data_IF_895129198713
#
_entry.id   IF_895129198713
#
_cell.length_a   1.000
_cell.length_b   1.000
_cell.length_c   1.000
_cell.angle_alpha   90.00
_cell.angle_beta   90.00
_cell.angle_gamma   90.00
#
_symmetry.space_group_name_H-M   'P 1'
#
loop_
_entity.id
_entity.type
_entity.pdbx_description
1 polymer ?
#
# COMPACT_ATOMS: atom_id res chain seq x y z
N UNK A 1 -12.12 -20.15 -2.31
CA UNK A 1 -12.20 -19.32 -1.85
C UNK A 1 -13.47 -19.70 -0.70
N UNK A 2 -13.22 -19.02 0.26
CA UNK A 2 -14.23 -18.72 1.76
C UNK A 2 -15.55 -17.51 0.91
N UNK A 3 -16.50 -17.36 1.24
CA UNK A 3 -17.77 -16.49 0.87
C UNK A 3 -17.09 -15.15 1.26
N UNK A 4 -16.80 -14.89 2.49
CA UNK A 4 -16.10 -13.58 2.76
C UNK A 4 -15.04 -13.29 2.79
N UNK A 5 -14.33 -13.97 1.52
CA UNK A 5 -13.43 -13.73 0.84
C UNK A 5 -13.89 -12.57 -0.11
N UNK A 6 -14.63 -12.50 -0.52
CA UNK A 6 -15.69 -11.74 -1.77
C UNK A 6 -15.77 -10.22 -0.87
N UNK A 7 -16.21 -10.44 -0.06
CA UNK A 7 -16.45 -9.45 0.80
C UNK A 7 -15.39 -8.64 1.33
N UNK A 8 -14.47 -9.60 1.55
CA UNK A 8 -13.40 -8.69 2.19
C UNK A 8 -12.57 -7.57 0.60
N UNK A 9 -12.24 -8.42 -0.48
CA UNK A 9 -12.01 -7.98 -2.19
C UNK A 9 -13.01 -6.84 -1.59
N UNK A 10 -14.55 -6.59 -2.45
CA UNK A 10 -15.24 -5.20 -1.53
C UNK A 10 -14.82 -4.55 -1.07
N UNK A 11 -14.95 -4.78 0.34
CA UNK A 11 -14.28 -3.80 1.70
C UNK A 11 -13.16 -3.00 1.02
N UNK A 12 -12.09 -4.09 0.76
CA UNK A 12 -10.61 -3.88 0.66
C UNK A 12 -10.39 -2.63 -0.63
N UNK A 13 -11.30 -3.02 -1.72
CA UNK A 13 -11.30 -2.15 -2.84
C UNK A 13 -12.18 -0.79 -2.72
N UNK A 14 -13.42 -0.73 -2.29
CA UNK A 14 -14.07 0.43 -1.59
C UNK A 14 -12.69 1.10 -0.51
N UNK A 15 -12.22 0.17 0.21
CA UNK A 15 -11.66 1.40 1.33
C UNK A 15 -10.48 2.19 0.28
N UNK A 16 -9.68 1.38 -0.35
CA UNK A 16 -8.83 1.71 -1.04
C UNK A 16 -8.62 3.02 -1.78
N UNK A 17 -10.08 2.48 -2.80
CA UNK A 17 -10.35 4.03 -3.62
C UNK A 17 -10.41 5.08 -2.74
N UNK A 18 -11.48 5.38 -1.63
CA UNK A 18 -11.88 6.41 -0.84
C UNK A 18 -10.05 6.80 -0.34
N UNK A 19 -9.28 5.83 0.20
CA UNK A 19 -8.21 6.19 0.49
C UNK A 19 -7.22 7.57 -0.52
N UNK A 20 -7.24 6.68 -1.52
CA UNK A 20 -6.51 7.21 -2.68
C UNK A 20 -7.39 8.74 -3.54
N UNK A 21 -8.54 8.93 -3.15
CA UNK A 21 -9.43 9.78 -3.39
C UNK A 21 -9.46 11.04 -2.52
N UNK A 22 -9.45 10.67 -1.25
CA UNK A 22 -9.07 11.49 -0.01
C UNK A 22 -7.57 12.11 -0.26
N UNK A 23 -6.77 11.56 -0.68
CA UNK A 23 -5.64 11.94 -0.43
C UNK A 23 -5.46 12.97 -1.76
N UNK A 24 -5.99 12.68 -2.86
CA UNK A 24 -5.92 13.47 -4.12
C UNK A 24 -7.00 15.03 -4.01
N UNK A 25 -7.84 14.62 -2.96
CA UNK A 25 -8.44 16.00 -2.52
C UNK A 25 -7.91 16.76 -1.45
N UNK A 26 -7.25 15.83 -0.40
CA UNK A 26 -6.19 16.58 0.52
C UNK A 26 -5.22 17.07 0.32
N UNK A 27 -4.48 16.81 -1.13
CA UNK A 27 -3.67 17.68 -1.86
C UNK A 27 -4.23 19.13 -2.47
N UNK A 28 -5.69 18.86 -3.42
CA UNK A 28 -6.08 19.94 -3.92
C UNK A 28 -6.72 21.04 -2.45
N UNK A 29 -7.27 20.70 -1.61
CA UNK A 29 -7.41 21.47 -0.24
C UNK A 29 -6.22 22.48 0.13
N UNK A 30 -4.91 21.49 0.32
CA UNK A 30 -3.61 22.42 0.48
C UNK A 30 -3.53 23.53 -0.59
N UNK A 31 -3.65 23.30 -1.39
CA UNK A 31 -3.43 24.17 -2.96
C UNK A 31 -4.71 25.53 -2.50
N UNK A 32 -5.49 24.90 -2.30
CA UNK A 32 -6.93 26.17 -2.45
C UNK A 32 -6.53 27.10 -1.05
N UNK A 33 -6.01 26.37 0.19
CA UNK A 33 -5.87 27.13 0.99
C UNK A 33 -4.54 28.12 1.23
N UNK A 34 -3.35 27.58 -0.33
CA UNK A 34 -2.49 28.36 0.05
C UNK A 34 -0.97 28.12 0.75
N UNK A 35 -1.28 26.81 0.59
CA UNK A 35 -0.12 25.95 1.21
C UNK A 35 0.71 25.61 0.16
N UNK A 36 2.52 25.81 0.80
CA UNK A 36 3.23 25.57 -0.34
C UNK A 36 3.37 24.26 -0.85
N UNK A 37 3.52 23.81 -2.36
CA UNK A 37 3.67 22.85 -2.84
C UNK A 37 4.20 21.64 -2.03
N UNK A 38 5.31 21.68 -1.28
CA UNK A 38 5.97 20.59 -0.55
C UNK A 38 5.28 20.00 0.97
N UNK A 39 3.93 20.54 0.99
CA UNK A 39 2.68 19.88 2.10
C UNK A 39 2.50 19.01 1.34
N UNK A 40 1.84 18.69 0.04
CA UNK A 40 1.93 17.34 -0.27
C UNK A 40 2.16 16.06 -0.18
N UNK A 41 3.52 16.20 -0.26
CA UNK A 41 3.97 14.74 0.43
C UNK A 41 4.34 14.78 1.83
N UNK A 42 3.87 15.76 2.71
CA UNK A 42 4.00 15.35 3.97
C UNK A 42 2.55 14.83 4.37
N UNK A 43 1.81 14.83 3.42
CA UNK A 43 0.19 14.03 3.96
C UNK A 43 0.34 12.47 3.52
N UNK A 44 1.27 12.29 2.76
CA UNK A 44 1.70 11.09 2.22
C UNK A 44 2.67 10.54 3.07
N UNK A 45 3.45 11.58 4.04
CA UNK A 45 4.44 11.02 5.12
C UNK A 45 3.44 10.59 6.27
N UNK A 46 2.72 11.38 7.07
CA UNK A 46 1.92 11.34 7.70
C UNK A 46 1.07 10.29 8.22
N UNK A 47 0.50 10.20 7.08
CA UNK A 47 0.14 8.60 6.43
C UNK A 47 0.84 7.01 6.84
N UNK A 48 2.03 7.32 6.18
CA UNK A 48 2.80 6.00 6.07
C UNK A 48 3.45 6.21 7.14
N UNK A 49 4.01 6.98 8.09
CA UNK A 49 4.37 7.10 8.88
C UNK A 49 3.52 6.12 10.61
N UNK A 50 2.26 6.81 10.37
CA UNK A 50 1.47 5.60 11.27
C UNK A 50 1.88 4.04 11.54
N UNK A 51 2.32 3.41 10.12
CA UNK A 51 2.59 2.13 9.91
C UNK A 51 3.68 1.79 10.84
N UNK A 52 4.64 2.82 10.74
CA UNK A 52 6.06 2.33 11.25
C UNK A 52 5.82 2.76 12.50
N UNK A 53 5.32 4.03 13.45
CA UNK A 53 4.88 4.15 14.43
C UNK A 53 3.91 3.05 15.41
N UNK A 54 2.73 2.22 14.76
CA UNK A 54 1.57 1.65 15.26
C UNK A 54 2.15 0.10 14.82
N UNK A 55 3.37 -0.57 14.51
CA UNK A 55 3.44 -1.62 14.26
C UNK A 55 3.74 -2.79 15.47
N UNK A 56 4.36 -1.78 16.87
CA UNK A 56 3.93 -2.50 18.26
C UNK A 56 2.74 -2.83 18.34
N UNK A 57 2.26 -2.05 18.36
CA UNK A 57 0.07 -2.06 18.78
C UNK A 57 -0.10 -2.93 17.71
N UNK A 58 -0.48 -2.45 16.35
CA UNK A 58 -1.29 -3.54 15.29
C UNK A 58 -1.55 -4.79 15.31
N UNK A 59 -0.41 -5.38 15.86
CA UNK A 59 -0.15 -6.74 15.21
C UNK A 59 -1.11 -7.78 16.73
N UNK A 60 -0.70 -6.84 17.68
CA UNK A 60 -1.40 -8.09 19.42
C UNK A 60 -2.83 -7.05 18.92
N UNK A 61 -3.11 -6.14 18.69
CA UNK A 61 -5.03 -5.07 18.23
C UNK A 61 -5.49 -6.04 17.57
N UNK A 62 -4.84 -6.72 16.05
CA UNK A 62 -5.61 -7.32 15.21
C UNK A 62 -5.53 -8.91 15.87
N UNK A 63 -5.15 -9.18 16.43
CA UNK A 63 -4.87 -10.54 17.07
C UNK A 63 -6.08 -11.14 18.68
N UNK A 64 -5.98 -9.91 19.20
CA UNK A 64 -7.29 -9.69 20.23
C UNK A 64 -8.39 -9.49 20.00
N UNK A 65 -8.99 -8.74 19.05
CA UNK A 65 -10.34 -8.43 18.26
C UNK A 65 -11.16 -9.85 17.05
N UNK A 66 -12.06 -9.87 16.44
CA UNK A 66 -12.86 -10.02 15.83
C UNK A 66 -12.18 -9.53 14.42
N UNK A 67 -11.33 -9.69 13.61
CA UNK A 67 -10.77 -9.10 12.41
C UNK A 67 -11.83 -8.35 11.85
N UNK A 68 -12.93 -9.08 11.39
CA UNK A 68 -13.79 -8.35 10.76
C UNK A 68 -14.63 -7.08 11.26
N UNK A 69 -14.59 -7.19 12.41
CA UNK A 69 -15.29 -5.89 13.93
C UNK A 69 -14.36 -4.85 13.30
N UNK A 70 -12.80 -5.23 13.99
CA UNK A 70 -11.62 -4.49 13.72
C UNK A 70 -11.81 -3.84 12.44
N UNK A 71 -11.95 -4.18 11.26
CA UNK A 71 -11.69 -3.86 9.84
C UNK A 71 -13.04 -2.80 9.92
N UNK A 72 -13.58 -3.22 10.09
CA UNK A 72 -15.05 -2.11 10.03
C UNK A 72 -14.66 -1.21 11.10
N UNK A 73 -14.32 -0.97 12.31
CA UNK A 73 -14.20 0.03 13.22
C UNK A 73 -12.91 0.58 12.43
N UNK A 74 -11.71 0.35 11.84
CA UNK A 74 -11.25 0.88 10.94
C UNK A 74 -11.36 2.30 9.91
N UNK A 75 -13.02 1.15 8.85
CA UNK A 75 -13.26 2.33 8.04
C UNK A 75 -14.06 3.03 8.57
N UNK A 76 -14.75 2.69 9.87
CA UNK A 76 -15.53 3.81 10.48
C UNK A 76 -14.52 5.11 10.98
N UNK A 77 -13.34 4.80 11.39
CA UNK A 77 -12.03 5.34 11.97
C UNK A 77 -11.59 6.30 11.15
N UNK A 78 -11.37 6.06 9.64
CA UNK A 78 -11.14 6.84 8.43
C UNK A 78 -12.33 8.09 8.25
N UNK A 79 -13.61 7.22 7.93
CA UNK A 79 -14.71 8.49 7.93
C UNK A 79 -14.33 9.88 9.16
N UNK A 80 -14.44 9.24 9.84
CA UNK A 80 -13.99 10.41 11.23
C UNK A 80 -13.04 11.16 10.54
N UNK A 81 -11.71 10.82 10.06
CA UNK A 81 -10.80 11.74 9.27
C UNK A 81 -11.31 12.71 8.43
N UNK A 82 -11.60 12.10 7.50
CA UNK A 82 -12.70 12.86 6.59
C UNK A 82 -13.60 13.92 7.38
N UNK A 83 -14.27 13.30 8.29
CA UNK A 83 -15.24 14.51 8.89
C UNK A 83 -14.19 15.84 9.62
N UNK A 84 -13.23 15.39 10.04
CA UNK A 84 -12.47 16.58 10.82
C UNK A 84 -11.76 17.09 9.76
N UNK A 85 -11.65 16.42 8.91
CA UNK A 85 -10.90 17.81 7.82
C UNK A 85 -11.54 18.59 7.23
N UNK A 86 -13.07 18.11 6.98
CA UNK A 86 -14.38 18.94 6.64
C UNK A 86 -14.58 20.20 7.80
N UNK A 87 -14.74 19.67 8.79
CA UNK A 87 -14.80 20.61 10.53
C UNK A 87 -13.22 21.52 10.52
N UNK A 88 -12.35 21.81 9.75
CA UNK A 88 -11.55 22.40 9.80
C UNK A 88 -9.94 21.96 10.34
N UNK A 89 -9.93 20.92 11.03
CA UNK A 89 -8.99 20.22 11.61
C UNK A 89 -7.77 20.54 10.13
N UNK A 90 -6.66 20.67 10.71
CA UNK A 90 -5.94 20.65 9.55
C UNK A 90 -5.73 19.37 8.90
N UNK A 91 -5.20 19.04 7.77
CA UNK A 91 -5.11 18.25 6.90
C UNK A 91 -4.07 17.22 7.49
N UNK A 92 -2.79 17.37 7.84
CA UNK A 92 -1.64 16.40 8.33
C UNK A 92 -2.59 15.96 9.64
N UNK A 93 -3.25 15.95 10.38
CA UNK A 93 -4.16 15.07 11.63
C UNK A 93 -5.18 14.69 11.27
N UNK A 94 -5.95 14.71 10.05
CA UNK A 94 -6.78 13.66 9.76
C UNK A 94 -6.26 13.24 8.99
N UNK A 95 -4.92 13.33 8.02
CA UNK A 95 -4.01 12.30 7.27
C UNK A 95 -3.56 11.06 8.29
N UNK A 96 -3.07 11.52 9.45
CA UNK A 96 -2.40 10.90 10.47
C UNK A 96 -3.42 10.40 10.86
N UNK A 97 -4.93 10.07 11.29
CA UNK A 97 -6.01 9.92 11.69
C UNK A 97 -6.51 8.56 11.11
N UNK A 98 -6.11 8.83 9.58
CA UNK A 98 -6.54 7.89 7.94
C UNK A 98 -5.57 6.84 8.52
N UNK A 99 -4.41 7.45 7.84
CA UNK A 99 -3.34 6.78 8.32
C UNK A 99 -3.30 5.74 9.33
N UNK A 100 -3.53 5.84 10.57
CA UNK A 100 -3.42 5.25 12.00
C UNK A 100 -4.46 3.87 11.50
N UNK A 101 -5.81 4.50 10.97
CA UNK A 101 -6.91 3.47 10.80
C UNK A 101 -6.60 2.58 9.65
N UNK A 102 -5.53 2.75 8.67
CA UNK A 102 -5.21 2.14 7.57
C UNK A 102 -4.21 1.01 8.30
N UNK A 103 -3.19 1.52 9.13
CA UNK A 103 -2.33 0.58 9.94
C UNK A 103 -2.69 -0.17 10.68
N UNK A 104 -3.50 -0.18 11.25
CA UNK A 104 -4.54 -1.43 12.16
C UNK A 104 -5.42 -2.20 11.22
N UNK A 105 -5.82 -1.81 10.35
CA UNK A 105 -7.03 -2.11 9.06
C UNK A 105 -5.90 -3.50 8.76
N UNK A 106 -4.57 -3.28 8.43
CA UNK A 106 -3.98 -3.97 7.56
C UNK A 106 -3.63 -6.07 7.84
N UNK A 107 -3.10 -5.49 9.31
CA UNK A 107 -3.24 -6.47 9.75
C UNK A 107 -4.03 -7.69 10.17
N UNK A 108 -5.52 -7.03 10.81
CA UNK A 108 -6.55 -7.72 10.65
C UNK A 108 -6.89 -8.29 9.25
N UNK A 109 -6.86 -7.36 8.14
CA UNK A 109 -7.39 -7.57 6.84
C UNK A 109 -6.07 -9.10 6.25
N UNK A 110 -5.19 -9.26 6.07
CA UNK A 110 -3.86 -9.97 5.66
C UNK A 110 -4.11 -11.12 6.65
N UNK A 111 -3.77 -10.93 8.18
CA UNK A 111 -4.64 -12.28 9.16
C UNK A 111 -5.58 -12.82 9.05
N UNK A 112 -6.77 -12.40 8.85
CA UNK A 112 -7.98 -13.07 8.10
C UNK A 112 -7.70 -14.11 7.01
N UNK A 113 -7.32 -13.52 5.62
CA UNK A 113 -6.58 -14.32 4.53
C UNK A 113 -5.77 -15.64 4.88
N UNK A 114 -4.87 -15.47 5.75
CA UNK A 114 -4.34 -16.11 6.55
C UNK A 114 -4.78 -17.33 7.41
N UNK A 115 -5.68 -16.92 8.09
CA UNK A 115 -6.27 -17.86 9.01
C UNK A 115 -7.47 -18.57 8.09
N UNK A 116 -7.99 -18.30 7.25
CA UNK A 116 -9.40 -18.22 6.39
C UNK A 116 -8.81 -19.63 5.39
N UNK A 117 -8.19 -18.76 4.20
CA UNK A 117 -7.46 -19.42 2.85
C UNK A 117 -6.73 -20.42 3.42
N UNK A 118 -7.09 -21.61 2.56
CA UNK A 118 -6.39 -22.92 2.50
C UNK A 118 -4.90 -22.09 1.98
N UNK A 119 -3.70 -22.64 2.24
CA UNK A 119 -2.10 -22.58 2.22
C UNK A 119 -2.13 -23.00 0.28
N UNK A 120 -3.14 -23.88 -0.58
CA UNK A 120 -2.95 -24.17 -1.29
C UNK A 120 -3.17 -22.85 -2.34
N UNK A 121 -3.94 -22.03 -1.79
CA UNK A 121 -5.27 -20.99 -2.39
C UNK A 121 -4.06 -19.54 -1.99
N UNK A 122 -3.28 -20.05 -1.25
CA UNK A 122 -3.26 -18.22 -0.97
C UNK A 122 -2.23 -17.33 -1.80
N UNK A 123 -1.14 -17.94 -2.24
CA UNK A 123 -1.19 -17.12 -3.65
C UNK A 123 -1.92 -16.80 -4.48
N UNK A 124 -3.33 -17.21 -5.02
CA UNK A 124 -4.33 -16.77 -5.47
C UNK A 124 -4.84 -15.99 -4.56
N UNK A 125 -5.10 -15.94 -3.60
CA UNK A 125 -5.56 -14.78 -2.77
C UNK A 125 -4.91 -13.51 -2.22
N UNK A 126 -3.62 -13.74 -2.22
CA UNK A 126 -2.48 -12.73 -2.77
C UNK A 126 -2.95 -11.41 -3.51
N UNK A 127 -2.74 -12.13 -4.82
CA UNK A 127 -3.06 -11.99 -6.27
C UNK A 127 -4.35 -10.98 -6.49
N UNK A 128 -5.29 -12.15 -6.13
CA UNK A 128 -6.68 -11.30 -5.75
C UNK A 128 -6.81 -9.75 -5.32
N UNK A 129 -6.25 -10.43 -4.25
CA UNK A 129 -5.85 -8.56 -3.24
C UNK A 129 -5.25 -7.79 -3.96
N UNK A 130 -4.21 -8.21 -4.64
CA UNK A 130 -3.02 -7.24 -5.18
C UNK A 130 -3.89 -6.23 -6.49
N UNK A 131 -4.37 -6.82 -7.26
CA UNK A 131 -5.02 -6.42 -7.93
C UNK A 131 -6.48 -5.89 -7.64
N UNK A 132 -6.60 -5.58 -6.59
CA UNK A 132 -7.76 -4.91 -6.40
C UNK A 132 -7.42 -3.87 -5.37
N UNK A 133 -5.75 -4.00 -4.54
CA UNK A 133 -5.16 -2.75 -4.30
C UNK A 133 -4.72 -1.70 -5.60
N UNK A 134 -3.69 -2.35 -6.42
CA UNK A 134 -3.53 -1.54 -7.85
C UNK A 134 -4.90 -1.29 -8.32
N UNK A 135 -5.72 -1.84 -8.47
CA UNK A 135 -7.17 -0.98 -9.41
C UNK A 135 -7.95 0.11 -8.50
N UNK A 136 -7.90 -0.30 -7.09
CA UNK A 136 -8.69 0.97 -6.29
C UNK A 136 -7.29 2.11 -6.13
N UNK A 137 -6.43 2.07 -6.39
CA UNK A 137 -5.31 2.92 -6.30
C UNK A 137 -5.86 3.26 -7.44
N UNK A 138 -5.85 3.06 -8.96
CA UNK A 138 -5.45 4.12 -10.16
C UNK A 138 -7.47 4.92 -10.47
N UNK A 139 -8.43 3.55 -9.66
CA UNK A 139 -9.48 4.38 -10.00
C UNK A 139 -9.73 5.53 -8.81
N UNK A 140 -9.18 5.26 -7.68
CA UNK A 140 -9.15 6.00 -6.38
C UNK A 140 -8.55 7.98 -7.16
N UNK A 141 -7.60 7.72 -7.58
CA UNK A 141 -6.85 9.16 -7.81
C UNK A 141 -8.02 9.38 -9.36
N UNK A 142 -7.98 8.53 -10.06
CA UNK A 142 -8.78 8.99 -11.18
C UNK A 142 -10.15 9.77 -10.67
N UNK A 143 -10.93 9.10 -10.10
CA UNK A 143 -12.31 9.66 -9.47
C UNK A 143 -12.13 11.01 -8.46
N UNK A 144 -10.99 10.97 -7.94
CA UNK A 144 -10.48 12.11 -6.88
C UNK A 144 -10.32 13.07 -7.90
N UNK A 145 -9.75 13.28 -8.57
CA UNK A 145 -9.30 14.13 -9.73
C UNK A 145 -10.78 14.45 -10.50
N UNK A 146 -11.24 13.77 -11.20
CA UNK A 146 -12.83 13.64 -11.50
C UNK A 146 -13.42 14.83 -10.83
N UNK A 147 -13.83 14.04 -9.78
CA UNK A 147 -14.68 14.53 -8.41
C UNK A 147 -14.58 16.26 -8.16
N UNK A 148 -13.03 16.65 -8.35
CA UNK A 148 -12.61 17.99 -8.07
C UNK A 148 -13.01 18.81 -9.09
N UNK A 149 -12.98 18.09 -11.13
CA UNK A 149 -13.29 18.93 -11.91
C UNK A 149 -15.10 19.10 -11.41
N UNK A 150 -15.91 18.16 -11.66
CA UNK A 150 -16.86 18.31 -11.53
C UNK A 150 -17.78 19.14 -10.99
N UNK A 151 -16.97 18.94 -9.30
CA UNK A 151 -17.76 19.69 -8.58
C UNK A 151 -17.61 21.33 -8.28
N UNK A 152 -16.29 21.54 -9.30
CA UNK A 152 -15.92 23.36 -9.19
C UNK A 152 -16.84 23.66 -10.40
N UNK A 153 -17.71 22.59 -11.62
CA UNK A 153 -18.13 23.72 -12.68
C UNK A 153 -19.61 23.23 -11.85
N UNK A 154 -20.43 22.20 -11.24
CA UNK A 154 -21.29 22.36 -10.98
C UNK A 154 -21.82 23.08 -9.69
N UNK A 155 -23.25 23.95 -9.87
CA UNK A 155 -23.60 24.72 -9.12
C UNK A 155 -24.31 23.58 -8.17
N UNK A 156 -24.11 23.43 -6.93
CA UNK A 156 -24.86 22.58 -5.43
C UNK A 156 -26.41 22.78 -5.85
N UNK A 157 -27.25 22.36 -5.89
CA UNK A 157 -28.52 22.77 -6.14
C UNK A 157 -29.00 23.47 -4.81
N UNK A 158 -30.02 24.21 -4.41
CA UNK A 158 -30.12 24.61 -3.31
C UNK A 158 -30.98 24.10 -1.70
N UNK A 159 -31.68 22.51 -2.39
CA UNK A 159 -32.19 21.68 -1.53
C UNK A 159 -31.04 20.87 -0.71
N UNK A 160 -29.62 20.72 -1.23
CA UNK A 160 -28.52 20.43 -0.45
C UNK A 160 -28.55 21.48 0.97
N UNK A 161 -28.84 20.80 2.35
CA UNK A 161 -28.72 21.49 3.78
C UNK A 161 -27.19 22.12 4.33
N UNK A 162 -26.15 22.37 3.11
CA UNK A 162 -25.00 22.71 3.60
C UNK A 162 -24.99 23.90 3.06
N UNK A 163 -25.97 24.92 2.35
CA UNK A 163 -25.83 26.21 2.21
C UNK A 163 -25.76 27.08 3.38
N UNK A 164 -25.06 27.67 4.29
CA UNK A 164 -24.83 28.27 5.46
C UNK A 164 -23.71 27.55 6.30
N UNK A 165 -23.24 26.40 6.01
CA UNK A 165 -21.78 26.03 6.98
C UNK A 165 -20.55 26.48 6.35
N UNK A 166 -20.58 27.49 6.08
CA UNK A 166 -19.42 28.53 6.15
C UNK A 166 -18.26 27.78 7.28
N UNK A 167 -17.49 26.85 6.43
CA UNK A 167 -16.35 25.79 7.07
C UNK A 167 -15.33 27.18 7.58
N UNK A 168 -15.36 26.92 8.82
CA UNK A 168 -14.49 27.80 9.80
C UNK A 168 -12.90 27.93 8.68
N UNK A 169 -12.32 27.48 7.54
CA UNK A 169 -11.48 27.42 6.77
C UNK A 169 -11.83 28.32 5.40
N UNK A 170 -12.87 28.27 5.23
CA UNK A 170 -13.64 29.24 3.58
C UNK A 170 -12.93 28.48 2.54
N UNK A 171 -13.05 26.95 3.03
CA UNK A 171 -13.98 25.97 2.08
C UNK A 171 -14.51 26.34 1.42
N UNK A 172 -14.86 26.33 -0.23
CA UNK A 172 -16.22 26.57 -0.88
C UNK A 172 -17.14 25.10 -0.87
N UNK A 173 -18.24 25.48 -1.32
CA UNK A 173 -18.99 24.55 -0.29
C UNK A 173 -19.30 23.58 -1.72
N UNK A 174 -18.95 23.71 -2.77
CA UNK A 174 -18.58 23.00 -4.05
C UNK A 174 -17.07 21.39 -4.02
N UNK A 175 -16.63 22.02 -2.92
CA UNK A 175 -15.33 20.90 -2.28
C UNK A 175 -16.46 19.28 -1.02
N UNK A 176 -17.03 20.24 -0.98
CA UNK A 176 -18.03 19.33 0.05
C UNK A 176 -18.92 17.53 -0.13
N UNK A 177 -18.99 17.92 -1.62
CA UNK A 177 -19.90 17.15 -2.31
C UNK A 177 -18.62 15.60 -2.44
N UNK A 178 -17.42 15.99 -2.63
CA UNK A 178 -16.20 14.84 -2.82
C UNK A 178 -15.77 14.28 -1.47
N UNK A 179 -16.26 15.48 -0.61
CA UNK A 179 -15.56 14.66 0.70
C UNK A 179 -16.72 13.37 1.18
N UNK A 180 -18.26 14.13 0.75
CA UNK A 180 -19.18 13.26 1.35
C UNK A 180 -19.16 11.86 0.49
N UNK A 181 -18.46 11.89 -0.87
CA UNK A 181 -18.82 10.39 -1.52
C UNK A 181 -17.37 9.87 -0.83
N UNK A 182 -16.39 10.40 -0.23
CA UNK A 182 -15.11 9.50 -0.17
C UNK A 182 -15.72 9.13 1.43
N UNK A 183 -16.85 9.37 2.15
CA UNK A 183 -17.47 9.12 3.32
C UNK A 183 -18.19 8.20 2.90
N UNK A 184 -18.55 8.51 2.17
CA UNK A 184 -20.00 7.29 1.93
C UNK A 184 -19.27 6.12 1.59
N UNK A 185 -18.19 5.88 0.87
CA UNK A 185 -17.06 5.02 0.18
C UNK A 185 -16.87 4.35 1.50
N UNK A 186 -16.11 5.04 2.46
CA UNK A 186 -15.72 4.42 4.07
C UNK A 186 -16.73 3.76 4.43
N UNK A 187 -18.36 4.32 5.07
CA UNK A 187 -19.35 3.45 5.23
C UNK A 187 -19.62 2.58 4.24
N UNK A 188 -19.59 2.19 2.78
CA UNK A 188 -19.92 1.49 2.19
C UNK A 188 -18.82 -0.05 2.53
N UNK A 189 -17.25 0.27 2.56
CA UNK A 189 -15.91 -0.25 3.25
C UNK A 189 -16.82 -1.40 4.25
N UNK A 190 -17.14 -0.21 5.38
CA UNK A 190 -17.67 -0.46 6.51
C UNK A 190 -18.64 -1.84 6.75
N UNK A 191 -19.27 -1.53 5.97
CA UNK A 191 -20.42 -2.52 5.67
C UNK A 191 -19.98 -4.00 5.22
N UNK A 192 -19.06 -3.69 4.26
CA UNK A 192 -18.58 -4.91 3.25
C UNK A 192 -18.26 -5.69 4.18
N UNK A 193 -17.46 -4.99 5.49
CA UNK A 193 -16.09 -5.47 6.44
C UNK A 193 -17.28 -6.03 7.43
N UNK A 194 -18.12 -6.07 7.62
CA UNK A 194 -19.32 -6.72 8.38
C UNK A 194 -19.57 -7.93 7.46
N UNK A 195 -19.69 -7.62 6.38
CA UNK A 195 -19.89 -9.38 5.55
C UNK A 195 -18.76 -10.40 5.56
N UNK A 196 -17.74 -9.72 5.92
CA UNK A 196 -16.79 -11.01 5.60
C UNK A 196 -16.85 -11.87 6.62
N UNK A 197 -18.28 -11.59 7.91
CA UNK A 197 -18.32 -12.39 9.06
C UNK A 197 -17.00 -13.14 9.77
N UNK A 198 -17.26 -13.44 11.02
CA UNK A 198 -16.75 -13.84 12.19
C UNK A 198 -16.21 -15.21 11.98
N UNK A 199 -15.97 -15.29 10.91
CA UNK A 199 -15.25 -17.09 10.80
C UNK A 199 -13.60 -16.87 11.63
N UNK A 200 -13.60 -16.65 12.51
CA UNK A 200 -12.21 -17.73 13.37
C UNK A 200 -11.76 -18.59 13.63
N UNK A 201 -10.38 -19.01 12.75
CA UNK A 201 -10.39 -20.58 13.10
C UNK A 201 -9.32 -20.10 13.96
N UNK A 202 -8.72 -19.28 14.58
CA UNK A 202 -7.88 -19.02 15.96
C UNK A 202 -8.46 -17.56 17.10
N UNK A 203 -8.59 -18.30 18.34
CA UNK A 203 -9.48 -17.76 19.11
C UNK A 203 -8.60 -16.86 19.61
N UNK A 204 -9.36 -15.49 20.22
CA UNK A 204 -8.75 -13.84 20.15
C UNK A 204 -7.60 -14.05 21.40
N UNK A 205 -6.77 -13.32 21.22
CA UNK A 205 -5.83 -13.34 22.53
C UNK A 205 -6.59 -12.14 23.36
N UNK A 206 -5.91 -12.42 24.99
CA UNK A 206 -6.25 -11.32 25.95
C UNK A 206 -5.05 -10.24 25.45
N UNK A 207 -5.26 -9.26 25.18
CA UNK A 207 -4.85 -7.94 24.94
C UNK A 207 -4.13 -7.67 26.40
N UNK A 208 -2.78 -7.89 26.18
CA UNK A 208 -2.00 -7.08 27.52
C UNK A 208 -1.33 -6.15 26.99
N UNK A 209 -0.80 -5.42 27.79
CA UNK A 209 0.66 -4.22 27.94
C UNK A 209 1.65 -4.83 27.51
N UNK A 210 2.12 -6.09 27.76
CA UNK A 210 3.20 -6.62 27.58
C UNK A 210 3.74 -6.90 26.38
N UNK A 211 2.34 -7.54 25.53
CA UNK A 211 2.39 -7.34 24.19
C UNK A 211 2.69 -6.42 23.44
N UNK A 212 1.87 -5.51 23.71
CA UNK A 212 2.21 -4.42 23.04
C UNK A 212 3.01 -3.20 23.21
N UNK A 213 4.91 -3.67 23.75
CA UNK A 213 5.82 -3.46 24.51
C UNK A 213 6.80 -3.77 23.12
N UNK A 214 7.37 -2.51 22.29
CA UNK A 214 8.41 -2.77 21.43
C UNK A 214 9.45 -3.30 22.02
N UNK A 215 9.99 -4.05 22.99
CA UNK A 215 10.57 -5.23 22.96
C UNK A 215 9.90 -6.60 22.42
N UNK A 216 8.74 -6.77 22.46
CA UNK A 216 7.75 -7.63 22.12
C UNK A 216 7.72 -7.72 20.86
N UNK A 217 7.62 -6.83 20.24
CA UNK A 217 7.79 -6.40 18.28
C UNK A 217 8.88 -6.54 18.18
N UNK A 218 10.40 -6.23 18.84
CA UNK A 218 11.72 -6.68 18.24
C UNK A 218 12.19 -8.18 18.60
N UNK A 219 11.46 -8.83 19.74
CA UNK A 219 11.69 -10.23 19.52
C UNK A 219 11.12 -11.23 18.08
N UNK A 220 9.76 -10.79 18.24
CA UNK A 220 9.06 -11.06 16.80
C UNK A 220 9.83 -10.87 15.75
N UNK A 221 9.75 -9.63 15.40
CA UNK A 221 11.15 -9.16 14.27
C UNK A 221 12.65 -10.44 14.06
N UNK A 222 12.81 -10.24 15.08
CA UNK A 222 13.93 -11.16 15.01
C UNK A 222 13.74 -13.00 14.53
N UNK A 223 12.30 -13.29 15.48
CA UNK A 223 12.25 -14.33 14.98
C UNK A 223 11.73 -14.35 13.29
N UNK A 224 10.95 -13.73 12.85
CA UNK A 224 11.12 -13.94 11.34
C UNK A 224 11.82 -13.57 10.97
N UNK A 225 13.21 -12.51 10.65
CA UNK A 225 14.47 -12.73 9.80
C UNK A 225 15.53 -13.73 10.23
N UNK A 226 15.38 -14.52 11.34
CA UNK A 226 16.01 -15.87 11.49
C UNK A 226 15.15 -16.92 10.90
N UNK A 227 13.95 -17.16 10.64
CA UNK A 227 13.36 -18.15 9.74
C UNK A 227 13.78 -18.07 8.27
N UNK A 228 14.48 -19.00 7.82
CA UNK A 228 15.12 -19.25 6.03
C UNK A 228 14.38 -18.96 5.44
N UNK A 229 12.66 -19.34 5.41
CA UNK A 229 11.66 -18.65 4.67
C UNK A 229 10.94 -17.75 4.78
N UNK A 230 11.10 -16.93 5.63
CA UNK A 230 10.13 -16.16 5.93
C UNK A 230 10.99 -14.74 6.28
N UNK A 231 12.24 -14.86 6.63
CA UNK A 231 13.74 -13.53 6.65
C UNK A 231 13.91 -13.89 4.65
N UNK A 232 13.61 -14.69 4.08
CA UNK A 232 13.96 -14.38 2.56
C UNK A 232 12.84 -13.75 2.50
N UNK A 233 11.40 -14.12 1.91
CA UNK A 233 10.27 -13.84 1.62
C UNK A 233 10.15 -12.38 2.42
N UNK A 234 10.34 -12.11 3.81
CA UNK A 234 10.39 -10.42 4.26
C UNK A 234 11.29 -9.80 3.27
N UNK A 235 12.72 -10.32 3.45
CA UNK A 235 13.53 -9.21 2.74
C UNK A 235 13.33 -8.49 1.48
N UNK A 236 12.77 -9.87 0.30
CA UNK A 236 12.02 -9.39 -0.92
C UNK A 236 10.82 -8.37 -1.01
N UNK A 237 9.67 -8.99 -0.31
CA UNK A 237 8.93 -7.78 0.52
C UNK A 237 9.08 -6.75 0.54
N UNK A 238 9.91 -6.56 1.71
CA UNK A 238 10.27 -5.37 1.76
C UNK A 238 11.15 -4.47 0.51
N UNK A 239 12.18 -5.19 -0.29
CA UNK A 239 12.87 -4.50 -1.10
C UNK A 239 12.37 -4.19 -2.28
N UNK A 240 10.92 -4.64 -2.58
CA UNK A 240 9.76 -4.59 -3.77
C UNK A 240 9.29 -3.64 -3.71
N UNK A 241 8.13 -3.17 -2.30
CA UNK A 241 7.79 -1.85 -1.81
C UNK A 241 8.95 -0.84 -1.74
N UNK A 242 9.87 -0.93 -1.51
CA UNK A 242 10.51 0.18 -1.27
C UNK A 242 10.95 0.51 -2.89
N UNK A 243 11.46 -0.25 -3.63
CA UNK A 243 11.92 -0.14 -4.65
C UNK A 243 10.56 0.19 -5.79
N UNK A 244 10.05 -0.29 -5.69
CA UNK A 244 8.12 0.59 -6.13
C UNK A 244 7.90 1.68 -5.97
N UNK A 245 8.24 2.16 -4.74
CA UNK A 245 8.28 3.48 -4.60
C UNK A 245 9.43 4.53 -5.17
N UNK A 246 10.24 4.13 -5.19
CA UNK A 246 11.81 5.33 -5.66
C UNK A 246 11.35 4.96 -7.64
N UNK A 247 10.65 3.73 -7.82
CA UNK A 247 10.19 3.89 -8.97
C UNK A 247 9.21 4.61 -9.68
N UNK A 248 8.11 5.14 -8.55
CA UNK A 248 7.04 5.48 -9.06
C UNK A 248 7.33 7.02 -9.41
N UNK A 249 8.19 7.39 -8.42
CA UNK A 249 8.74 8.83 -8.79
C UNK A 249 10.18 8.97 -9.87
N UNK A 250 10.93 7.77 -10.10
CA UNK A 250 11.72 8.35 -10.91
C UNK A 250 11.39 7.94 -12.66
N UNK A 251 10.27 7.31 -12.73
CA UNK A 251 9.22 7.30 -13.79
C UNK A 251 8.80 9.04 -14.26
N UNK A 252 8.52 9.42 -13.38
CA UNK A 252 8.19 11.09 -13.56
C UNK A 252 9.69 11.97 -13.66
N UNK A 253 10.66 11.58 -13.17
CA UNK A 253 11.74 12.53 -13.30
C UNK A 253 12.40 11.80 -15.19
N UNK A 254 12.31 10.55 -15.44
CA UNK A 254 12.83 10.06 -16.58
C UNK A 254 11.59 10.97 -17.47
N UNK A 255 10.29 10.89 -17.82
CA UNK A 255 9.49 11.46 -18.16
C UNK A 255 9.81 12.73 -18.59
N UNK A 256 9.93 13.41 -17.49
CA UNK A 256 10.74 14.71 -17.86
C UNK A 256 11.61 15.03 -18.61
N UNK A 257 12.98 14.72 -17.94
CA UNK A 257 14.20 14.76 -18.42
C UNK A 257 14.61 14.31 -20.06
N UNK A 258 14.23 12.59 -20.28
CA UNK A 258 14.21 12.31 -21.21
C UNK A 258 13.30 12.15 -22.39
N UNK A 259 12.43 12.26 -22.31
CA UNK A 259 11.08 12.67 -23.11
C UNK A 259 10.35 13.62 -23.38
N UNK A 260 10.78 14.79 -22.70
CA UNK A 260 10.15 15.76 -22.40
C UNK A 260 8.52 15.86 -22.16
N UNK A 261 8.08 15.03 -21.41
CA UNK A 261 6.49 14.84 -21.51
C UNK A 261 6.12 15.85 -20.41
N UNK A 262 5.00 15.97 -20.58
CA UNK A 262 4.54 16.63 -18.89
C UNK A 262 4.48 16.02 -18.04
N UNK A 263 3.94 16.14 -16.73
CA UNK A 263 4.07 15.72 -15.34
C UNK A 263 3.05 14.79 -15.73
N UNK A 264 1.43 15.08 -16.26
CA UNK A 264 0.40 14.47 -16.44
C UNK A 264 0.57 13.26 -17.66
N UNK A 265 1.14 13.21 -18.75
CA UNK A 265 1.42 12.25 -19.53
C UNK A 265 2.75 11.26 -18.50
N UNK A 266 3.89 12.03 -17.74
CA UNK A 266 4.75 10.97 -16.90
C UNK A 266 3.80 9.76 -16.06
N UNK A 267 2.39 10.47 -15.57
CA UNK A 267 1.70 9.92 -14.60
C UNK A 267 0.78 8.94 -15.44
N UNK A 268 0.42 9.01 -16.88
CA UNK A 268 0.05 7.88 -17.76
C UNK A 268 1.00 6.57 -17.66
N UNK A 269 2.73 6.65 -17.34
CA UNK A 269 3.81 6.08 -17.05
C UNK A 269 3.38 4.81 -15.86
N UNK A 270 3.18 5.69 -14.75
CA UNK A 270 2.98 5.24 -13.95
C UNK A 270 2.01 3.94 -13.93
N UNK A 271 0.78 4.25 -14.49
CA UNK A 271 -0.34 3.67 -14.91
C UNK A 271 0.15 2.24 -15.54
N UNK A 272 1.05 1.87 -16.66
CA UNK A 272 1.62 1.44 -17.29
C UNK A 272 2.21 0.34 -16.68
N UNK A 273 2.75 1.01 -15.60
CA UNK A 273 3.66 -0.09 -14.49
C UNK A 273 2.32 -1.04 -13.58
N UNK A 274 1.54 -0.04 -13.24
CA UNK A 274 0.43 -0.64 -12.61
C UNK A 274 -0.34 -1.96 -13.48
N UNK A 275 -0.41 -1.56 -14.46
CA UNK A 275 -0.70 -2.75 -15.27
C UNK A 275 -0.04 -4.01 -15.52
N UNK A 276 0.83 -3.52 -15.23
CA UNK A 276 2.01 -4.47 -15.55
C UNK A 276 2.31 -5.59 -14.13
N UNK A 277 2.20 -4.98 -12.70
CA UNK A 277 1.74 -5.45 -11.84
C UNK A 277 0.35 -6.43 -11.65
N UNK A 278 -0.54 -5.65 -12.09
CA UNK A 278 -1.16 -6.79 -12.65
C UNK A 278 -1.73 -7.84 -13.14
N UNK A 279 -0.98 -8.18 -14.38
CA UNK A 279 -0.74 -8.93 -15.09
C UNK A 279 0.05 -9.84 -14.23
N UNK A 280 1.42 -10.11 -14.11
CA UNK A 280 2.31 -10.29 -13.17
C UNK A 280 1.42 -11.07 -11.98
N UNK A 281 0.54 -10.46 -10.88
CA UNK A 281 0.19 -11.14 -9.96
C UNK A 281 -0.56 -12.42 -10.62
N UNK A 282 -1.30 -11.81 -11.52
CA UNK A 282 -2.57 -12.90 -12.11
C UNK A 282 -1.36 -13.95 -12.66
N UNK A 283 -0.40 -13.88 -13.12
CA UNK A 283 0.09 -14.42 -13.84
C UNK A 283 0.66 -15.72 -13.01
N UNK A 284 0.96 -14.92 -11.56
CA UNK A 284 1.46 -15.75 -10.57
C UNK A 284 0.68 -16.98 -9.41
N UNK A 285 -0.85 -15.81 -10.19
CA UNK A 285 -1.79 -16.81 -9.37
C UNK A 285 -1.82 -17.72 -10.40
N UNK A 286 -1.55 -18.39 -11.60
CA UNK A 286 -2.12 -19.47 -12.53
C UNK A 286 -1.12 -20.23 -12.19
N UNK A 287 0.39 -19.82 -11.90
CA UNK A 287 1.74 -20.74 -12.47
C UNK A 287 2.36 -21.08 -11.09
N UNK A 288 2.30 -20.03 -9.65
CA UNK A 288 2.41 -20.66 -8.60
C UNK A 288 2.02 -20.85 -7.67
N UNK A 289 2.42 -21.72 -6.64
CA UNK A 289 1.93 -22.51 -5.25
C UNK A 289 2.45 -21.90 -4.49
N UNK A 290 2.38 -22.25 -2.94
CA UNK A 290 2.96 -21.90 -1.90
C UNK A 290 4.42 -22.61 -1.97
N UNK A 291 4.04 -24.16 -2.35
CA UNK A 291 5.43 -25.28 -2.41
C UNK A 291 6.49 -24.49 -3.35
N UNK A 292 5.81 -23.91 -4.08
CA UNK A 292 7.54 -22.97 -5.21
C UNK A 292 7.13 -21.75 -5.77
N UNK A 293 6.87 -21.11 -4.37
CA UNK A 293 7.10 -19.69 -4.39
C UNK A 293 8.35 -19.43 -4.99
N UNK A 294 9.30 -20.35 -4.76
CA UNK A 294 10.89 -19.99 -4.47
C UNK A 294 11.29 -19.53 -6.25
N UNK A 295 9.99 -20.61 -7.15
CA UNK A 295 10.79 -20.10 -8.77
C UNK A 295 10.17 -18.74 -9.32
N UNK A 296 9.52 -17.70 -8.65
CA UNK A 296 9.46 -16.91 -8.58
C UNK A 296 10.66 -15.82 -8.16
N UNK A 297 11.30 -16.05 -7.39
CA UNK A 297 12.60 -14.97 -7.54
C UNK A 297 13.33 -15.01 -8.65
N UNK A 298 13.85 -15.54 -9.83
CA UNK A 298 14.48 -14.78 -10.61
C UNK A 298 14.29 -13.76 -11.71
N UNK A 299 12.82 -13.52 -11.08
CA UNK A 299 12.20 -12.13 -12.02
C UNK A 299 12.78 -10.71 -10.62
N UNK A 300 13.10 -10.97 -9.62
CA UNK A 300 13.92 -10.23 -9.04
C UNK A 300 14.93 -9.16 -10.03
N UNK A 301 15.82 -10.60 -10.53
CA UNK A 301 17.38 -10.39 -11.53
C UNK A 301 16.23 -9.61 -12.80
N UNK A 302 15.01 -9.72 -13.01
CA UNK A 302 14.78 -9.17 -14.53
C UNK A 302 14.24 -7.78 -14.05
N UNK A 303 13.43 -8.00 -12.63
CA UNK A 303 13.48 -6.34 -11.87
C UNK A 303 14.82 -5.29 -11.97
N UNK A 304 15.55 -6.19 -11.28
CA UNK A 304 16.73 -5.16 -11.12
C UNK A 304 17.52 -5.45 -12.37
N UNK A 305 17.60 -5.71 -13.66
CA UNK A 305 18.64 -5.50 -14.71
C UNK A 305 16.78 -4.15 -15.96
N UNK A 306 16.05 -4.45 -15.82
CA UNK A 306 14.74 -3.37 -16.27
C UNK A 306 15.00 -1.93 -15.56
N UNK A 307 15.59 -2.07 -14.34
CA UNK A 307 15.24 -0.32 -13.56
C UNK A 307 16.78 0.18 -14.42
N UNK A 308 17.89 -0.27 -14.51
CA UNK A 308 19.04 1.14 -15.19
C UNK A 308 18.67 0.82 -16.74
N UNK A 309 18.44 -0.14 -16.98
CA UNK A 309 18.36 -0.14 -18.48
C UNK A 309 16.72 1.10 -18.76
N UNK A 310 15.62 1.36 -18.35
CA UNK A 310 15.04 2.59 -18.39
C UNK A 310 15.92 3.51 -18.47
N UNK A 311 16.49 3.58 -17.25
CA UNK A 311 17.05 4.64 -17.11
C UNK A 311 18.02 5.82 -18.49
N UNK A 312 18.71 3.79 -19.29
CA UNK A 312 19.41 4.83 -19.94
C UNK A 312 18.44 4.75 -21.42
N UNK A 313 17.68 4.66 -21.60
CA UNK A 313 16.47 4.62 -23.01
C UNK A 313 15.92 5.94 -22.99
N UNK A 314 16.50 6.12 -24.66
CA UNK A 314 15.38 8.16 -24.61
C UNK A 314 14.43 7.62 -25.44
N UNK A 315 13.62 6.29 -25.90
CA UNK A 315 13.09 5.97 -26.97
C UNK A 315 11.69 5.44 -25.66
N UNK A 316 10.36 6.54 -25.86
CA UNK A 316 9.61 6.06 -25.68
C UNK A 316 8.42 5.36 -25.24
N UNK A 317 8.45 4.25 -26.63
CA UNK A 317 7.71 2.73 -26.45
C UNK A 317 8.54 1.64 -26.36
N UNK A 318 9.90 2.18 -26.11
CA UNK A 318 11.07 1.22 -25.28
C UNK A 318 10.29 0.90 -24.15
N UNK A 319 10.79 2.22 -23.47
CA UNK A 319 10.48 2.45 -22.00
C UNK A 319 9.04 2.09 -21.19
N UNK A 320 8.02 2.36 -21.99
CA UNK A 320 6.56 1.92 -22.32
C UNK A 320 6.64 0.15 -21.82
N UNK A 321 7.46 -0.43 -22.72
CA UNK A 321 7.22 -1.91 -22.34
C UNK A 321 8.06 -2.59 -21.42
N UNK A 322 9.69 -1.76 -21.21
CA UNK A 322 10.01 -2.21 -19.69
C UNK A 322 9.30 -1.67 -18.52
N UNK A 323 8.54 -0.41 -18.62
CA UNK A 323 7.79 -0.38 -17.43
C UNK A 323 6.66 -0.90 -17.33
N UNK A 324 6.08 -2.22 -18.32
CA UNK A 324 5.25 -2.81 -18.17
C UNK A 324 5.79 -4.02 -17.29
N UNK A 325 6.88 -4.45 -18.11
CA UNK A 325 8.04 -5.72 -17.85
C UNK A 325 8.20 -5.79 -16.22
N UNK A 326 8.45 -4.51 -15.81
CA UNK A 326 9.04 -4.52 -14.25
C UNK A 326 8.20 -4.28 -13.30
N UNK A 327 7.03 -3.96 -13.75
CA UNK A 327 5.71 -3.82 -13.05
C UNK A 327 5.38 -5.48 -13.50
N UNK A 328 5.27 -5.93 -14.56
CA UNK A 328 5.22 -7.66 -14.62
C UNK A 328 6.10 -8.21 -13.16
N UNK A 329 6.90 -8.42 -13.48
CA UNK A 329 8.15 -8.63 -12.69
C UNK A 329 8.04 -8.79 -11.24
N UNK A 330 7.51 -7.28 -10.87
CA UNK A 330 6.84 -6.95 -9.53
C UNK A 330 6.29 -7.65 -9.06
N UNK A 331 4.90 -7.61 -9.90
CA UNK A 331 3.59 -8.68 -9.52
C UNK A 331 4.07 -10.29 -9.52
N UNK A 332 4.78 -10.52 -10.22
CA UNK A 332 5.11 -12.22 -10.02
C UNK A 332 5.84 -12.56 -8.94
N UNK A 333 7.28 -11.53 -8.41
CA UNK A 333 7.79 -11.82 -7.48
C UNK A 333 7.22 -11.41 -6.20
N UNK A 334 6.27 -10.64 -6.12
CA UNK A 334 5.88 -9.57 -5.09
C UNK A 334 4.78 -10.74 -4.08
N UNK A 335 3.62 -11.07 -4.87
CA UNK A 335 2.59 -12.08 -4.96
C UNK A 335 2.94 -13.53 -4.06
N UNK A 336 3.83 -14.41 -4.69
CA UNK A 336 4.01 -15.65 -4.25
C UNK A 336 4.79 -15.69 -2.58
N UNK A 337 6.09 -14.53 -2.57
CA UNK A 337 6.39 -14.12 -1.57
C UNK A 337 5.65 -13.65 -0.21
N UNK A 338 4.97 -13.09 -0.79
CA UNK A 338 4.12 -12.57 0.18
C UNK A 338 3.11 -13.53 0.31
N UNK A 339 2.44 -14.58 0.16
CA UNK A 339 1.80 -15.35 0.55
C UNK A 339 2.90 -16.64 1.07
N UNK A 340 4.12 -16.77 0.68
CA UNK A 340 5.05 -17.81 1.65
C UNK A 340 5.28 -16.82 3.18
N UNK A 341 5.70 -15.54 2.80
CA UNK A 341 5.58 -15.17 4.29
C UNK A 341 4.54 -14.91 5.69
N UNK A 342 3.66 -14.60 4.81
CA UNK A 342 2.08 -14.98 5.44
C UNK A 342 2.11 -17.02 6.18
N UNK A 343 2.62 -17.65 5.29
CA UNK A 343 2.56 -19.15 5.32
C UNK A 343 3.26 -19.15 6.45
N UNK A 344 4.65 -18.59 6.23
CA UNK A 344 5.42 -19.04 7.84
C UNK A 344 5.45 -18.11 8.89
N UNK A 345 4.88 -17.25 8.68
CA UNK A 345 4.43 -16.20 9.80
C UNK A 345 3.67 -16.98 10.48
N UNK A 346 2.50 -17.33 10.46
CA UNK A 346 1.24 -17.90 11.09
C UNK A 346 2.39 -19.30 11.94
N UNK A 347 3.01 -19.99 11.60
CA UNK A 347 3.79 -20.69 11.85
C UNK A 347 4.39 -20.67 13.27
N UNK A 348 5.41 -19.36 12.92
CA UNK A 348 6.19 -18.55 14.09
C UNK A 348 5.45 -17.81 15.27
N UNK A 349 4.59 -17.57 14.55
CA UNK A 349 3.65 -16.36 15.78
C UNK A 349 2.25 -16.47 15.34
N UNK A 350 1.25 -15.72 15.86
CA UNK A 350 0.06 -14.90 15.49
C UNK A 350 0.04 -14.20 14.26
N UNK A 351 -1.05 -14.32 13.51
CA UNK A 351 -0.93 -13.84 12.05
C UNK A 351 -1.09 -12.27 11.90
N UNK A 352 -1.57 -11.27 13.11
CA UNK A 352 -1.99 -10.18 13.24
C UNK A 352 -0.28 -9.55 13.35
N UNK A 353 0.28 -10.41 13.93
CA UNK A 353 2.30 -9.36 14.65
C UNK A 353 2.83 -10.13 13.38
N UNK A 354 2.81 -11.46 12.93
CA UNK A 354 3.09 -11.70 11.56
C UNK A 354 3.24 -9.92 10.43
N UNK A 355 2.22 -9.92 10.38
CA UNK A 355 1.28 -8.67 9.22
C UNK A 355 2.31 -7.68 9.67
N UNK A 356 1.69 -7.60 10.56
CA UNK A 356 2.64 -5.90 11.61
C UNK A 356 3.73 -5.89 11.50
N UNK A 357 4.73 -7.16 11.53
CA UNK A 357 6.20 -7.13 11.66
C UNK A 357 6.37 -6.65 10.12
N UNK A 358 5.26 -7.37 9.02
CA UNK A 358 6.05 -7.30 7.62
C UNK A 358 5.33 -5.75 7.12
N UNK A 359 4.29 -5.02 7.74
CA UNK A 359 4.14 -3.65 7.16
C UNK A 359 4.83 -3.03 7.73
N UNK A 360 5.83 -2.74 8.66
CA UNK A 360 6.86 -2.14 9.45
C UNK A 360 8.08 -2.07 8.26
N UNK A 361 8.77 -3.38 8.05
CA UNK A 361 9.85 -3.67 7.56
C UNK A 361 9.08 -2.66 5.60
N UNK A 362 8.30 -2.70 5.46
CA UNK A 362 7.47 -2.81 4.11
C UNK A 362 8.00 -0.88 3.99
N UNK A 363 6.78 -0.49 5.10
CA UNK A 363 6.83 1.09 4.84
C UNK A 363 7.96 1.96 5.46
N UNK A 364 8.74 1.57 6.10
CA UNK A 364 10.09 1.75 6.85
C UNK A 364 11.35 1.72 5.22
N UNK A 365 11.20 0.61 4.64
CA UNK A 365 11.83 0.18 3.40
C UNK A 365 11.30 1.75 2.50
N UNK A 366 10.26 1.97 1.98
CA UNK A 366 9.60 2.79 1.44
C UNK A 366 10.02 3.91 1.55
N UNK A 367 10.04 4.72 3.43
CA UNK A 367 10.37 5.78 3.50
C UNK A 367 11.86 5.95 3.91
N UNK A 368 12.62 5.06 3.81
CA UNK A 368 14.12 5.06 3.34
C UNK A 368 14.68 5.19 2.36
N UNK A 369 14.20 4.58 1.50
CA UNK A 369 14.70 4.45 -0.43
C UNK A 369 13.95 5.66 -0.53
N UNK A 370 12.76 6.55 -0.41
CA UNK A 370 12.30 7.36 -1.06
C UNK A 370 13.34 8.77 -0.14
N UNK A 371 13.42 8.35 0.87
CA UNK A 371 14.56 9.63 1.66
C UNK A 371 15.57 9.56 1.01
N UNK A 372 16.74 8.38 0.83
CA UNK A 372 18.13 8.24 -0.35
C UNK A 372 17.50 8.66 -1.19
N UNK A 373 16.67 8.66 -2.45
CA UNK A 373 15.95 8.65 -3.77
C UNK A 373 16.06 10.63 -3.47
N UNK A 374 15.33 10.94 -2.65
CA UNK A 374 15.53 13.02 -2.59
C UNK A 374 17.08 13.44 -2.32
N UNK A 375 17.48 12.73 -1.58
CA UNK A 375 18.82 13.18 -1.07
C UNK A 375 19.54 12.91 -2.12
N UNK A 376 19.62 11.84 -2.95
CA UNK A 376 20.52 11.67 -4.45
C UNK A 376 20.06 12.43 -5.26
N UNK A 377 18.89 13.27 -5.67
CA UNK A 377 18.64 14.10 -6.96
C UNK A 377 19.10 15.51 -6.42
N UNK A 378 19.07 15.96 -5.02
CA UNK A 378 18.92 17.11 -4.46
C UNK A 378 20.69 17.18 -4.54
N UNK A 379 21.32 16.52 -4.58
CA UNK A 379 22.70 16.47 -5.39
C UNK A 379 22.77 16.00 -6.56
N UNK A 380 21.85 16.50 -6.94
CA UNK A 380 22.60 16.35 -8.78
C UNK A 380 22.35 15.00 -9.10
N UNK A 381 22.69 13.93 -8.51
CA UNK A 381 22.87 12.53 -8.74
C UNK A 381 22.42 12.36 -9.94
N UNK A 382 22.83 11.59 -11.52
CA UNK A 382 21.95 11.56 -12.51
C UNK A 382 21.17 10.12 -12.19
N UNK A 383 20.24 10.13 -12.86
CA UNK A 383 19.28 9.14 -13.00
C UNK A 383 20.00 7.38 -12.75
N UNK A 384 20.53 7.35 -13.61
CA UNK A 384 21.76 5.76 -13.82
C UNK A 384 21.99 5.62 -12.69
N UNK A 385 23.04 6.20 -11.83
CA UNK A 385 23.51 5.48 -10.95
C UNK A 385 22.70 5.24 -9.53
N UNK A 386 21.32 6.31 -9.52
CA UNK A 386 20.45 6.15 -8.82
C UNK A 386 19.79 4.76 -8.95
N UNK A 387 19.58 4.41 -10.19
CA UNK A 387 18.78 3.47 -10.67
C UNK A 387 19.69 1.97 -10.33
N UNK A 388 20.81 2.19 -10.50
CA UNK A 388 22.06 0.70 -10.15
C UNK A 388 22.38 0.90 -8.70
N UNK A 389 21.79 1.82 -7.71
CA UNK A 389 22.54 1.77 -6.21
C UNK A 389 21.16 1.05 -5.85
N UNK A 390 19.79 1.14 -6.55
CA UNK A 390 18.40 0.23 -6.22
C UNK A 390 18.33 -0.69 -6.42
N UNK A 391 18.87 -1.14 -7.55
CA UNK A 391 18.91 -2.57 -8.39
C UNK A 391 19.67 -3.55 -7.55
N UNK A 392 20.63 -3.25 -7.06
CA UNK A 392 21.90 -4.39 -6.25
C UNK A 392 20.96 -4.97 -5.23
N UNK A 393 20.53 -4.18 -3.97
CA UNK A 393 20.18 -5.25 -2.89
C UNK A 393 19.11 -6.42 -3.78
N UNK A 394 18.26 -6.16 -4.92
CA UNK A 394 17.38 -6.79 -5.52
C UNK A 394 18.07 -8.02 -6.38
N UNK A 395 19.31 -7.78 -6.94
CA UNK A 395 20.02 -8.82 -7.20
C UNK A 395 20.87 -9.82 -6.18
N UNK A 396 20.80 -9.18 -4.71
CA UNK A 396 21.08 -10.18 -3.39
C UNK A 396 20.09 -10.92 -3.37
N UNK A 397 18.88 -10.81 -3.42
CA UNK A 397 17.66 -11.02 -2.84
C UNK A 397 17.24 -12.35 -3.52
N UNK A 398 18.02 -12.73 -4.78
CA UNK A 398 17.80 -13.71 -5.59
C UNK A 398 19.28 -14.98 -4.96
N UNK A 399 19.92 -14.68 -4.46
CA UNK A 399 21.07 -15.61 -4.57
C UNK A 399 20.33 -16.87 -3.23
N UNK A 400 21.39 -17.48 -3.31
CA UNK A 400 20.72 -18.89 -2.67
C UNK A 400 20.82 -18.61 -0.98
N UNK A 401 19.82 -18.01 -0.41
CA UNK A 401 19.59 -18.41 1.01
C UNK A 401 20.18 -19.45 1.56
N UNK A 402 21.63 -19.47 2.58
CA UNK A 402 22.03 -20.29 2.99
C UNK A 402 21.64 -20.75 4.14
N UNK A 403 20.54 -21.33 4.55
CA UNK A 403 20.06 -21.81 6.08
C UNK A 403 21.32 -21.83 6.39
N UNK A 404 21.22 -21.17 7.40
CA UNK A 404 22.44 -21.71 8.91
C UNK A 404 21.85 -22.59 9.46
N UNK A 405 20.95 -23.41 9.02
CA UNK A 405 20.85 -24.70 9.76
C UNK A 405 20.65 -25.47 8.93
N UNK A 406 21.02 -26.62 8.66
CA UNK A 406 21.20 -27.79 7.97
C UNK A 406 19.91 -28.87 8.41
N UNK A 407 19.30 -29.10 8.78
CA UNK A 407 18.49 -29.63 9.77
C UNK A 407 17.28 -29.17 9.86
N UNK A 408 16.21 -29.36 8.85
CA UNK A 408 15.13 -28.79 8.78
C UNK A 408 14.64 -29.22 7.11
#
# INVERSE_FOLDING_TARGET
MPKGFFFLILAQFASGLADNAFMILGVYFLHEQGYPPWWAPLLKFSFTLAYVLLAAIAGPLADAFPKSRLMAAMNALKLVGVILLVSGVHPLYAFALTGLAAALYAPAKYGWVCETVSPRLLVKANAWLEVSVVMSVMLGVALGGAMIHVYTLVEVPDFVPLHGFESPLGVSTQVWGAFAWVAVVYGISALFNIGVGTAQVQPCQPLTWSAMRWSAFWHHQRQLWSDPLGGMSLYVTTLCWGVGAVLQFAVLVWAQKNAGLTLQQGAYLQAVVALGVMGGAAMAAATCQIFNARRALPWGWVLAALLPCMALTQVLWLAVIMLLLAGWAGGMLLVPMNALLQHRGIKIMKSGRSIAVQGFNENLSVLIMLGAYSALLAWDVPLLPIMLLFSLPLLAAVMPWKSRNPKT
#
